data_IF_316149920834
#
_entry.id   IF_316149920834
#
_cell.length_a   1.000
_cell.length_b   1.000
_cell.length_c   1.000
_cell.angle_alpha   90.00
_cell.angle_beta   90.00
_cell.angle_gamma   90.00
#
_symmetry.space_group_name_H-M   'P 1'
#
loop_
_entity.id
_entity.type
_entity.pdbx_description
1 polymer ?
#
# COMPACT_ATOMS: atom_id res chain seq x y z
N UNK A 1 -0.96 2.74 -21.36
CA UNK A 1 -0.17 2.92 -20.36
C UNK A 1 1.17 3.20 -20.17
N UNK A 2 1.59 3.90 -19.80
CA UNK A 2 2.74 4.11 -19.80
C UNK A 2 3.38 3.72 -18.32
N UNK A 3 4.42 3.64 -18.26
CA UNK A 3 5.19 2.89 -16.79
C UNK A 3 4.76 4.19 -15.66
N UNK A 4 5.29 4.98 -16.38
CA UNK A 4 4.98 6.00 -14.70
C UNK A 4 3.13 6.55 -14.34
N UNK A 5 1.89 5.52 -15.68
CA UNK A 5 0.66 6.03 -15.10
C UNK A 5 0.55 4.35 -14.56
N UNK A 6 1.08 3.23 -14.98
CA UNK A 6 1.38 2.19 -13.56
C UNK A 6 1.71 2.51 -12.42
N UNK A 7 2.65 2.75 -12.13
CA UNK A 7 3.18 3.31 -10.97
C UNK A 7 2.34 3.99 -10.25
N UNK A 8 1.97 4.96 -10.96
CA UNK A 8 0.56 5.86 -10.20
C UNK A 8 -0.34 5.13 -9.88
N UNK A 9 -1.05 4.52 -10.43
CA UNK A 9 -2.03 3.40 -10.02
C UNK A 9 -1.75 2.63 -9.30
N UNK A 10 -0.45 1.84 -9.35
CA UNK A 10 -0.51 0.98 -7.83
C UNK A 10 -0.09 1.77 -6.75
N UNK A 11 0.35 3.26 -6.72
CA UNK A 11 0.47 4.23 -5.39
C UNK A 11 -0.54 4.30 -4.88
N UNK A 12 -1.99 4.78 -6.13
CA UNK A 12 -3.11 5.01 -5.69
C UNK A 12 -3.92 3.81 -5.30
N UNK A 13 -3.88 2.40 -5.38
CA UNK A 13 -4.46 1.60 -5.14
C UNK A 13 -3.95 0.97 -3.29
N UNK A 14 -2.84 1.11 -3.29
CA UNK A 14 -1.52 1.12 -1.90
C UNK A 14 -2.28 1.79 -1.44
N UNK A 15 -2.67 3.26 -1.44
CA UNK A 15 -3.22 4.31 -0.52
C UNK A 15 -4.46 3.39 0.35
N UNK A 16 -5.37 3.42 -1.29
CA UNK A 16 -6.64 3.03 -0.74
C UNK A 16 -6.53 1.84 -0.12
N UNK A 17 -5.98 0.93 0.19
CA UNK A 17 -5.86 -0.21 1.01
C UNK A 17 -5.27 0.04 2.11
N UNK A 18 -4.36 0.83 2.39
CA UNK A 18 -3.64 1.19 3.56
C UNK A 18 -4.95 2.45 4.47
N UNK A 19 -5.58 3.06 3.66
CA UNK A 19 -6.76 3.86 3.97
C UNK A 19 -8.03 2.91 4.39
N UNK A 20 -8.41 1.97 4.03
CA UNK A 20 -9.44 0.70 4.58
C UNK A 20 -8.66 0.17 6.08
N UNK A 21 -7.47 -0.40 6.30
CA UNK A 21 -7.10 -0.78 7.20
C UNK A 21 -7.30 0.13 8.44
N UNK A 22 -6.55 1.81 8.12
CA UNK A 22 -6.78 2.70 8.95
C UNK A 22 -8.04 3.17 9.50
N UNK A 23 -9.46 3.04 9.06
CA UNK A 23 -10.53 2.94 8.83
C UNK A 23 -11.35 2.11 9.65
N UNK A 24 -10.70 1.13 9.65
CA UNK A 24 -11.56 -0.59 9.66
C UNK A 24 -10.86 -1.08 10.80
N UNK A 25 -9.30 -0.92 11.23
CA UNK A 25 -8.79 -1.34 12.36
C UNK A 25 -9.66 -2.28 12.94
N UNK A 26 -9.97 -1.54 13.87
CA UNK A 26 -11.06 -1.93 15.40
C UNK A 26 -12.38 -3.03 14.78
N UNK A 27 -12.39 -2.51 13.39
CA UNK A 27 -13.89 -3.71 13.06
C UNK A 27 -13.18 -4.62 12.60
N UNK A 28 -11.91 -5.10 12.13
CA UNK A 28 -11.49 -6.32 11.33
C UNK A 28 -11.15 -7.02 12.53
N UNK A 29 -10.39 -6.70 13.60
CA UNK A 29 -9.39 -7.12 14.84
C UNK A 29 -11.08 -7.64 15.53
N UNK A 30 -12.32 -6.87 15.38
CA UNK A 30 -13.67 -7.31 16.32
C UNK A 30 -13.86 -8.46 15.72
N UNK A 31 -13.57 -9.22 14.09
CA UNK A 31 -14.09 -9.86 13.72
C UNK A 31 -13.76 -11.54 14.11
N UNK A 32 -12.59 -11.59 14.85
CA UNK A 32 -11.58 -13.11 15.10
C UNK A 32 -11.29 -13.65 13.60
N UNK A 33 -11.62 -13.12 12.92
CA UNK A 33 -11.09 -13.56 11.53
C UNK A 33 -9.67 -13.58 11.05
N UNK A 34 -8.78 -12.97 11.60
CA UNK A 34 -7.51 -12.90 11.42
C UNK A 34 -6.53 -12.32 12.76
N UNK A 35 -5.47 -12.72 12.84
CA UNK A 35 -4.89 -12.04 13.63
C UNK A 35 -4.17 -10.47 13.91
N UNK A 36 -4.09 -10.13 15.22
CA UNK A 36 -3.17 -9.04 15.17
C UNK A 36 -1.99 -8.72 13.95
N UNK A 37 -1.36 -10.08 13.94
CA UNK A 37 -0.15 -10.26 13.24
C UNK A 37 -0.35 -9.94 11.87
N UNK A 38 -0.96 -11.05 11.69
CA UNK A 38 -1.72 -11.19 9.98
C UNK A 38 -2.15 -9.68 9.66
N UNK A 39 -3.15 -9.09 10.45
CA UNK A 39 -3.76 -7.56 9.85
C UNK A 39 -2.11 -6.86 9.76
N UNK A 40 -1.14 -6.70 10.87
CA UNK A 40 0.06 -6.03 10.82
C UNK A 40 1.35 -6.32 9.51
N UNK A 41 1.07 -7.66 9.36
CA UNK A 41 1.62 -7.98 8.32
C UNK A 41 0.85 -7.76 6.83
N UNK A 42 0.05 -7.61 7.05
CA UNK A 42 -1.17 -6.95 5.52
C UNK A 42 -0.36 -5.30 5.67
N UNK A 43 -0.79 -4.74 6.55
CA UNK A 43 -0.45 -3.44 6.23
C UNK A 43 0.73 -3.23 5.78
N UNK A 44 2.13 -4.22 6.33
CA UNK A 44 3.36 -4.09 6.42
C UNK A 44 3.87 -4.18 4.54
N UNK A 45 3.09 -5.67 4.00
CA UNK A 45 2.97 -5.53 3.43
C UNK A 45 2.58 -4.55 1.66
N UNK A 46 1.52 -3.45 2.31
CA UNK A 46 1.10 -2.64 1.36
C UNK A 46 1.96 -1.58 1.60
N UNK A 47 2.29 -1.05 2.69
CA UNK A 47 3.29 0.08 3.18
C UNK A 47 4.51 -0.12 2.03
N UNK A 48 5.12 -1.45 1.86
CA UNK A 48 6.27 -2.15 1.08
C UNK A 48 6.02 -1.74 -0.51
N UNK A 49 4.81 -2.22 -1.02
CA UNK A 49 4.61 -2.00 -2.11
C UNK A 49 4.15 -0.53 -2.58
N UNK A 50 3.63 0.34 -1.45
CA UNK A 50 3.57 1.79 -1.57
C UNK A 50 5.02 2.56 -1.58
N UNK A 51 5.92 2.36 -0.75
CA UNK A 51 7.15 2.54 -1.19
C UNK A 51 8.04 2.27 -2.36
N UNK A 52 8.09 0.72 -2.92
CA UNK A 52 8.59 1.06 -3.47
C UNK A 52 8.24 1.22 -5.26
N UNK A 53 7.00 1.35 -5.05
CA UNK A 53 6.14 2.34 -6.16
C UNK A 53 6.72 3.65 -6.17
N UNK A 54 6.30 4.73 -5.31
CA UNK A 54 7.14 5.76 -5.10
C UNK A 54 8.52 5.71 -5.28
N UNK A 55 9.31 4.82 -5.00
CA UNK A 55 11.04 4.94 -5.33
C UNK A 55 10.97 4.59 -6.92
N UNK A 56 10.63 3.79 -7.67
CA UNK A 56 10.25 3.57 -8.71
C UNK A 56 10.54 4.67 -9.50
N UNK A 57 9.35 5.62 -9.19
CA UNK A 57 8.44 6.86 -9.92
C UNK A 57 9.56 8.22 -9.55
N UNK A 58 10.29 8.50 -8.48
CA UNK A 58 11.27 9.00 -8.41
C UNK A 58 12.62 8.68 -9.32
N UNK A 59 12.76 7.69 -9.03
CA UNK A 59 14.10 7.09 -10.22
C UNK A 59 13.63 7.57 -11.83
N UNK A 60 12.60 7.16 -12.10
CA UNK A 60 11.60 7.65 -13.36
C UNK A 60 12.15 8.92 -13.64
N UNK A 61 11.94 9.75 -13.08
CA UNK A 61 12.01 10.86 -12.45
C UNK A 61 13.00 11.87 -12.58
N UNK A 62 14.51 11.47 -12.20
CA UNK A 62 15.66 12.19 -12.07
C UNK A 62 16.10 12.31 -13.34
N UNK A 63 16.47 13.19 -13.50
CA UNK A 63 17.78 13.37 -14.96
C UNK A 63 19.00 13.01 -14.72
N UNK A 64 19.55 12.31 -15.61
CA UNK A 64 21.19 12.35 -15.18
C UNK A 64 22.09 12.98 -15.08
#
# INVERSE_FOLDING_TARGET
MTEEEELKARIEAAKKDLSFFSLYWDDIQSTDWISDEELEDGINDCLDDLNDAQDKLNENGSPP
#
